data_IF_064675042594
#
_entry.id   IF_064675042594
#
_cell.length_a   1.000
_cell.length_b   1.000
_cell.length_c   1.000
_cell.angle_alpha   90.00
_cell.angle_beta   90.00
_cell.angle_gamma   90.00
#
_symmetry.space_group_name_H-M   'P 1'
#
loop_
_entity.id
_entity.type
_entity.pdbx_description
1 polymer ?
#
# COMPACT_ATOMS: atom_id res chain seq x y z
N UNK A 1 -32.19 37.15 -8.16
CA UNK A 1 -32.43 35.46 -8.34
C UNK A 1 -31.80 34.36 -7.60
N UNK A 2 -32.44 33.50 -6.88
CA UNK A 2 -32.15 32.58 -5.91
C UNK A 2 -31.76 31.72 -6.97
N UNK A 3 -30.00 31.22 -6.24
CA UNK A 3 -29.64 29.92 -7.21
C UNK A 3 -30.15 29.10 -6.32
N UNK A 4 -31.65 28.18 -6.81
CA UNK A 4 -31.83 26.72 -6.66
C UNK A 4 -30.58 25.74 -6.55
N UNK A 5 -30.64 25.65 -5.13
CA UNK A 5 -29.36 24.08 -5.04
C UNK A 5 -30.47 23.14 -5.54
N UNK A 6 -30.30 22.95 -6.34
CA UNK A 6 -30.30 21.55 -7.34
C UNK A 6 -29.53 20.57 -6.61
N UNK A 7 -30.35 19.74 -5.48
CA UNK A 7 -30.01 18.29 -4.33
C UNK A 7 -29.62 17.64 -5.87
N UNK A 8 -28.52 17.37 -6.70
CA UNK A 8 -28.75 16.42 -7.53
C UNK A 8 -28.54 15.44 -6.42
N UNK A 9 -28.96 14.16 -6.60
CA UNK A 9 -28.82 12.85 -5.40
C UNK A 9 -27.04 12.64 -5.55
N UNK A 10 -26.58 12.19 -4.49
CA UNK A 10 -24.83 12.38 -4.29
C UNK A 10 -24.32 11.02 -5.32
N UNK A 11 -25.81 9.83 -5.30
CA UNK A 11 -25.47 8.80 -6.02
C UNK A 11 -25.59 8.83 -7.56
N UNK A 12 -26.02 9.76 -7.82
CA UNK A 12 -26.15 10.23 -9.46
C UNK A 12 -24.52 10.55 -9.97
N UNK A 13 -23.93 10.73 -9.55
CA UNK A 13 -22.39 11.30 -9.81
C UNK A 13 -21.71 10.26 -9.79
N UNK A 14 -21.20 9.51 -10.85
CA UNK A 14 -20.51 8.09 -11.06
C UNK A 14 -19.19 8.47 -10.05
N UNK A 15 -18.65 9.45 -10.84
CA UNK A 15 -17.45 9.69 -9.95
C UNK A 15 -17.10 10.80 -8.34
N UNK A 16 -18.13 10.81 -7.85
CA UNK A 16 -17.86 10.83 -6.70
C UNK A 16 -18.21 10.26 -5.99
N UNK A 17 -19.28 9.24 -6.59
CA UNK A 17 -19.61 7.56 -5.71
C UNK A 17 -17.87 6.64 -5.43
N UNK A 18 -17.25 7.05 -6.89
CA UNK A 18 -16.09 5.94 -6.89
C UNK A 18 -14.79 6.66 -5.82
N UNK A 19 -14.79 8.41 -5.74
CA UNK A 19 -13.83 8.91 -5.01
C UNK A 19 -14.60 8.49 -3.46
N UNK A 20 -15.51 8.58 -3.20
CA UNK A 20 -16.14 7.76 -2.25
C UNK A 20 -15.85 6.83 -1.89
N UNK A 21 -16.09 5.54 -3.11
CA UNK A 21 -15.44 4.14 -2.37
C UNK A 21 -13.94 4.09 -2.03
N UNK A 22 -13.13 4.68 -2.80
CA UNK A 22 -11.55 4.80 -2.37
C UNK A 22 -11.21 5.63 -0.98
N UNK A 23 -11.60 6.37 -0.77
CA UNK A 23 -11.84 7.36 0.55
C UNK A 23 -11.97 5.99 1.43
N UNK A 24 -13.24 5.91 1.69
CA UNK A 24 -13.43 4.60 2.51
C UNK A 24 -12.85 3.53 2.75
N UNK A 25 -12.38 3.06 1.82
CA UNK A 25 -11.37 2.04 1.42
C UNK A 25 -9.93 1.97 2.28
N UNK A 26 -9.31 3.35 1.70
CA UNK A 26 -8.17 3.69 2.38
C UNK A 26 -8.22 4.41 3.93
N UNK A 27 -9.88 5.08 4.26
CA UNK A 27 -9.45 5.29 5.92
C UNK A 27 -9.90 4.02 6.10
N UNK A 28 -10.84 2.99 5.93
CA UNK A 28 -10.23 1.33 6.38
C UNK A 28 -9.31 1.00 6.99
N UNK A 29 -8.01 1.14 5.85
CA UNK A 29 -6.96 0.42 5.65
C UNK A 29 -6.65 1.54 7.20
N UNK A 30 -6.52 2.75 7.02
CA UNK A 30 -5.44 3.46 8.25
C UNK A 30 -6.57 3.33 9.49
N UNK A 31 -7.47 3.12 9.50
CA UNK A 31 -7.88 2.99 11.16
C UNK A 31 -6.99 1.48 11.21
N UNK A 32 -7.59 0.19 10.63
CA UNK A 32 -7.02 -0.73 11.00
C UNK A 32 -5.93 -0.96 11.71
N UNK A 33 -5.00 -0.04 10.71
CA UNK A 33 -3.82 0.21 10.99
C UNK A 33 -3.69 0.72 12.30
N UNK A 34 -4.33 1.84 12.54
CA UNK A 34 -3.92 2.84 14.39
C UNK A 34 -4.67 1.58 15.32
N UNK A 35 -5.89 0.73 14.83
CA UNK A 35 -6.42 -0.45 15.58
C UNK A 35 -5.39 -1.38 15.85
N UNK A 36 -4.38 -1.69 14.99
CA UNK A 36 -3.04 -2.84 15.61
C UNK A 36 -1.63 -1.96 15.90
N UNK A 37 -1.94 -0.71 15.91
CA UNK A 37 -0.70 -0.11 16.46
C UNK A 37 -1.17 0.97 17.69
N UNK A 38 -1.45 0.70 18.88
CA UNK A 38 -1.90 1.59 19.92
C UNK A 38 -0.61 1.93 20.25
N UNK A 39 0.52 1.22 20.65
CA UNK A 39 1.47 2.18 20.76
C UNK A 39 2.63 1.67 19.63
N UNK A 40 3.19 2.73 19.57
CA UNK A 40 4.27 2.22 18.13
C UNK A 40 5.47 1.21 18.74
N UNK A 41 5.85 1.15 19.70
CA UNK A 41 7.22 0.29 19.96
C UNK A 41 6.62 -1.00 20.39
N UNK A 42 5.35 -1.43 20.73
CA UNK A 42 4.28 -2.89 20.77
C UNK A 42 4.42 -3.34 19.14
N UNK A 43 4.14 -2.35 18.65
CA UNK A 43 3.75 -2.63 17.02
C UNK A 43 5.21 -3.34 16.33
N UNK A 44 6.35 -2.48 16.83
CA UNK A 44 7.87 -2.91 16.57
C UNK A 44 8.14 -4.41 17.20
N UNK A 45 7.65 -4.57 18.76
CA UNK A 45 7.99 -5.74 19.35
C UNK A 45 7.53 -6.59 18.77
N UNK A 46 5.95 -6.40 18.25
CA UNK A 46 5.34 -7.44 17.25
C UNK A 46 6.05 -8.13 16.04
N UNK A 47 7.07 -7.75 16.04
CA UNK A 47 7.91 -7.77 14.25
C UNK A 47 8.98 -8.55 14.84
N UNK A 48 9.89 -7.16 15.99
CA UNK A 48 11.37 -7.78 16.28
C UNK A 48 11.39 -9.19 16.90
N UNK A 49 10.26 -8.94 18.12
CA UNK A 49 10.42 -10.08 18.86
C UNK A 49 9.69 -11.57 17.96
N UNK A 50 9.44 -11.30 17.08
CA UNK A 50 8.91 -12.19 16.57
C UNK A 50 9.86 -12.98 15.85
N UNK A 51 9.77 -14.79 15.88
CA UNK A 51 10.58 -16.14 16.04
C UNK A 51 11.35 -15.56 14.16
N UNK A 52 10.22 -15.54 13.42
CA UNK A 52 10.98 -15.53 11.89
C UNK A 52 12.25 -14.59 11.58
N UNK A 53 11.60 -13.05 12.35
CA UNK A 53 12.10 -11.79 12.49
C UNK A 53 13.71 -12.31 13.21
N UNK A 54 13.71 -12.60 13.88
CA UNK A 54 15.38 -13.31 15.02
C UNK A 54 16.06 -14.07 14.08
N UNK A 55 15.60 -15.20 13.29
CA UNK A 55 15.81 -16.14 12.26
C UNK A 55 16.71 -15.27 11.43
N UNK A 56 16.42 -14.32 10.89
CA UNK A 56 17.04 -13.43 9.93
C UNK A 56 18.49 -12.95 10.12
N UNK A 57 19.10 -13.80 9.47
CA UNK A 57 20.47 -13.22 9.38
C UNK A 57 21.11 -12.64 8.16
N UNK A 58 21.95 -11.60 8.61
CA UNK A 58 22.76 -10.65 7.92
C UNK A 58 23.22 -11.26 6.50
N UNK A 59 23.55 -10.32 5.27
CA UNK A 59 24.00 -11.01 4.33
C UNK A 59 24.68 -10.17 3.97
N UNK A 60 26.06 -10.87 3.41
CA UNK A 60 27.37 -9.76 3.42
C UNK A 60 27.42 -9.81 1.45
N UNK A 61 26.83 -10.52 0.91
CA UNK A 61 26.77 -10.40 -0.96
C UNK A 61 26.14 -9.12 -1.57
N UNK A 62 25.08 -8.39 -0.15
CA UNK A 62 23.88 -7.66 -0.57
C UNK A 62 24.36 -6.63 -1.84
N UNK A 63 23.84 -6.02 -3.02
CA UNK A 63 24.33 -4.85 -3.39
C UNK A 63 24.10 -3.63 -2.86
N UNK A 64 24.48 -3.22 -2.09
CA UNK A 64 24.31 -2.21 -0.61
C UNK A 64 24.03 -1.10 -1.53
N UNK A 65 24.65 -0.80 -2.73
CA UNK A 65 24.30 0.86 -3.55
C UNK A 65 23.63 0.34 -4.13
N UNK A 66 22.65 -0.18 -4.70
CA UNK A 66 21.64 -0.21 -5.05
C UNK A 66 20.39 0.19 -4.29
N UNK A 67 20.59 -0.59 -3.06
CA UNK A 67 19.36 -0.80 -2.14
C UNK A 67 19.65 0.81 -1.47
N UNK A 68 20.74 1.19 -1.37
CA UNK A 68 20.70 2.91 -1.31
C UNK A 68 20.05 3.95 -2.05
N UNK A 69 20.59 3.69 -3.45
CA UNK A 69 19.68 4.19 -3.98
C UNK A 69 18.46 4.24 -4.44
N UNK A 70 18.03 3.09 -3.95
CA UNK A 70 16.51 2.55 -4.16
C UNK A 70 15.76 3.33 -2.85
N UNK A 71 16.08 3.42 -1.85
CA UNK A 71 15.69 3.61 -0.61
C UNK A 71 15.62 5.13 -0.33
N UNK A 72 17.07 6.11 -0.56
CA UNK A 72 16.72 7.32 -1.19
C UNK A 72 15.67 7.64 -2.09
N UNK A 73 15.34 6.79 -3.02
CA UNK A 73 14.13 7.47 -3.88
C UNK A 73 13.23 7.44 -3.55
N UNK A 74 13.13 6.06 -2.58
CA UNK A 74 11.74 5.62 -1.39
C UNK A 74 10.80 6.82 -0.88
N UNK A 75 12.24 7.38 -0.68
CA UNK A 75 12.17 8.42 0.74
C UNK A 75 12.02 9.82 0.21
N UNK A 76 12.59 10.15 -0.96
CA UNK A 76 12.36 11.17 -1.69
C UNK A 76 10.69 11.49 -1.97
N UNK A 77 10.46 10.10 -2.94
CA UNK A 77 9.17 10.04 -2.87
C UNK A 77 7.71 10.44 -2.15
N UNK A 78 8.22 9.72 -0.47
CA UNK A 78 7.68 9.84 0.64
C UNK A 78 7.49 11.44 1.05
N UNK A 79 8.51 12.17 0.65
CA UNK A 79 9.08 13.44 1.44
C UNK A 79 7.54 13.87 -0.03
N UNK A 80 7.76 14.09 -0.80
CA UNK A 80 6.66 14.87 -1.81
C UNK A 80 5.17 14.44 -1.55
N UNK A 81 4.67 12.94 -0.94
CA UNK A 81 3.80 12.72 -0.65
C UNK A 81 3.40 13.54 0.58
N UNK A 82 4.17 13.75 1.23
CA UNK A 82 3.94 14.00 2.61
C UNK A 82 3.68 15.44 2.68
N UNK A 83 4.21 16.19 1.40
CA UNK A 83 4.37 17.89 1.13
C UNK A 83 3.31 18.20 0.34
N UNK A 84 2.54 17.21 -0.15
CA UNK A 84 1.43 17.87 -1.06
C UNK A 84 0.28 18.38 -0.80
N UNK A 85 0.18 18.85 0.27
CA UNK A 85 -1.37 18.96 0.98
C UNK A 85 -0.58 20.61 2.21
N UNK A 86 0.40 21.45 1.52
CA UNK A 86 0.67 22.09 2.39
C UNK A 86 -0.01 23.28 2.64
N UNK A 87 -1.21 23.43 1.54
CA UNK A 87 -2.48 23.99 1.46
C UNK A 87 -3.57 23.64 1.20
N UNK A 88 -4.65 23.91 1.93
CA UNK A 88 -5.77 23.24 2.16
C UNK A 88 -6.37 23.13 0.89
N UNK A 89 -6.14 24.45 -0.01
CA UNK A 89 -7.12 24.76 -1.02
C UNK A 89 -6.80 24.14 -2.26
N UNK A 90 -5.72 23.50 -2.32
CA UNK A 90 -4.84 22.91 -3.44
C UNK A 90 -4.96 21.04 -2.81
N UNK A 91 -5.33 20.52 -1.83
CA UNK A 91 -5.34 19.33 -1.50
C UNK A 91 -6.30 18.37 -2.45
N UNK A 92 -7.29 19.05 -3.03
CA UNK A 92 -7.85 18.78 -4.10
C UNK A 92 -7.06 17.82 -5.18
N UNK A 93 -6.45 19.02 -5.64
CA UNK A 93 -5.74 18.80 -7.14
C UNK A 93 -4.52 17.69 -7.27
N UNK A 94 -4.20 17.55 -5.84
CA UNK A 94 -3.34 17.00 -5.48
C UNK A 94 -3.24 15.43 -4.94
N UNK A 95 -4.64 14.98 -4.72
CA UNK A 95 -5.13 13.48 -5.04
C UNK A 95 -4.50 12.22 -5.75
N UNK A 96 -4.74 12.81 -7.30
CA UNK A 96 -3.92 12.16 -8.01
C UNK A 96 -2.37 12.08 -8.21
N UNK A 97 -1.98 12.87 -7.51
CA UNK A 97 -0.72 12.73 -7.57
C UNK A 97 -0.26 11.91 -6.35
N UNK A 98 -1.02 11.99 -4.89
CA UNK A 98 -0.71 11.42 -3.16
C UNK A 98 -0.68 9.75 -4.07
N UNK A 99 -1.84 9.38 -4.57
CA UNK A 99 -1.93 7.61 -5.39
C UNK A 99 -0.92 7.29 -5.82
N UNK A 100 0.14 8.44 -6.35
CA UNK A 100 1.16 7.78 -7.49
C UNK A 100 2.06 7.66 -6.88
N UNK A 101 2.23 8.53 -5.45
CA UNK A 101 3.30 8.60 -4.44
C UNK A 101 3.73 7.51 -3.79
N UNK A 102 2.42 7.56 -2.88
CA UNK A 102 2.05 6.32 -2.13
C UNK A 102 2.42 5.39 -2.72
N UNK A 103 2.13 4.92 -3.89
CA UNK A 103 2.38 3.55 -4.78
C UNK A 103 4.36 3.03 -4.65
N UNK A 104 4.79 4.59 -5.41
CA UNK A 104 6.08 4.37 -6.08
C UNK A 104 6.76 4.68 -4.43
N UNK A 105 6.42 4.92 -3.45
CA UNK A 105 7.37 5.00 -2.31
C UNK A 105 7.40 3.16 -1.74
N UNK A 106 6.28 2.70 -1.48
CA UNK A 106 5.77 1.53 -1.02
C UNK A 106 6.95 0.44 -1.98
N UNK A 107 6.68 0.49 -3.12
CA UNK A 107 7.16 -0.11 -4.49
C UNK A 107 8.50 -0.18 -4.24
N UNK A 108 9.18 0.87 -3.95
CA UNK A 108 10.98 1.05 -4.46
C UNK A 108 10.99 0.32 -2.76
N UNK A 109 10.36 0.51 -1.25
CA UNK A 109 10.57 -0.15 -0.22
C UNK A 109 10.65 -2.04 -0.28
N UNK A 110 9.36 -2.41 -1.26
CA UNK A 110 9.04 -3.82 -1.60
C UNK A 110 10.69 -4.11 -2.52
N UNK A 111 11.31 -3.50 -3.81
CA UNK A 111 12.59 -3.97 -4.30
C UNK A 111 13.58 -3.71 -2.83
N UNK A 112 13.97 -2.95 -2.66
CA UNK A 112 14.64 -3.09 -1.16
C UNK A 112 14.46 -4.46 -0.52
N UNK A 113 13.54 -4.75 0.43
CA UNK A 113 13.19 -5.95 1.32
C UNK A 113 13.89 -6.96 0.29
N UNK A 114 13.13 -7.02 -1.16
CA UNK A 114 13.61 -8.05 -2.36
C UNK A 114 14.86 -8.62 -2.43
N UNK A 115 15.80 -7.37 -2.64
CA UNK A 115 17.61 -7.49 -2.86
C UNK A 115 17.81 -7.45 -1.95
N UNK A 116 17.81 -7.08 -0.71
CA UNK A 116 17.83 -7.30 0.66
C UNK A 116 18.33 -8.96 1.03
N UNK A 117 17.24 -9.71 0.31
CA UNK A 117 17.58 -11.26 0.49
C UNK A 117 18.27 -11.64 -0.98
N UNK A 118 18.81 -10.95 -1.29
CA UNK A 118 19.39 -11.37 -2.67
C UNK A 118 18.48 -12.39 -3.63
N UNK A 119 17.44 -11.86 -3.61
CA UNK A 119 16.21 -12.04 -4.74
C UNK A 119 16.34 -11.29 -5.76
N UNK A 120 16.13 -11.75 -7.16
CA UNK A 120 16.34 -11.41 -8.48
C UNK A 120 15.26 -10.29 -8.95
N UNK A 121 14.87 -9.45 -9.19
CA UNK A 121 14.20 -8.35 -8.85
C UNK A 121 13.45 -7.67 -10.33
N UNK A 122 12.97 -7.81 -10.74
CA UNK A 122 12.36 -7.46 -12.35
C UNK A 122 12.06 -6.00 -12.33
N UNK A 123 12.27 -4.85 -12.87
CA UNK A 123 11.77 -3.54 -12.98
C UNK A 123 10.09 -3.79 -13.25
N UNK A 124 9.49 -4.91 -13.68
CA UNK A 124 8.52 -4.72 -13.88
C UNK A 124 7.36 -4.84 -12.70
N UNK A 125 6.35 -3.85 -12.29
CA UNK A 125 5.35 -3.65 -11.27
C UNK A 125 4.92 -4.88 -11.13
N UNK A 126 3.76 -5.48 -11.80
CA UNK A 126 3.14 -6.69 -11.47
C UNK A 126 4.45 -7.67 -11.08
N UNK A 127 5.14 -8.04 -11.96
CA UNK A 127 6.36 -9.51 -11.72
C UNK A 127 6.82 -9.17 -10.10
N UNK A 128 7.23 -8.07 -9.90
CA UNK A 128 7.29 -7.56 -8.56
C UNK A 128 6.43 -8.06 -7.11
N UNK A 129 5.47 -7.22 -7.79
CA UNK A 129 4.37 -7.63 -6.71
C UNK A 129 3.91 -9.29 -6.52
N UNK A 130 3.81 -9.35 -7.42
CA UNK A 130 3.63 -10.92 -7.67
C UNK A 130 4.77 -11.83 -6.68
N UNK A 131 6.18 -11.39 -6.80
CA UNK A 131 6.82 -12.12 -6.32
C UNK A 131 7.21 -11.27 -4.57
N UNK A 132 6.03 -10.47 -3.97
CA UNK A 132 6.27 -9.86 -2.94
C UNK A 132 5.11 -10.64 -2.30
N UNK A 133 3.64 -10.73 -2.88
CA UNK A 133 2.43 -10.97 -2.16
C UNK A 133 2.74 -12.41 -2.06
N UNK A 134 3.65 -13.24 -2.94
CA UNK A 134 3.78 -14.54 -2.93
C UNK A 134 4.74 -14.91 -1.47
N UNK A 135 5.81 -13.80 -1.12
CA UNK A 135 6.30 -13.66 0.50
C UNK A 135 5.62 -13.20 1.03
N UNK A 136 4.99 -12.60 0.65
CA UNK A 136 4.09 -12.23 2.29
C UNK A 136 2.92 -13.49 2.63
N UNK A 137 2.28 -14.41 1.97
CA UNK A 137 2.00 -15.19 1.82
C UNK A 137 2.71 -16.41 2.62
N UNK A 138 4.16 -16.70 1.94
CA UNK A 138 5.00 -17.94 2.89
C UNK A 138 5.41 -17.41 4.27
N UNK A 139 5.65 -16.23 4.33
CA UNK A 139 6.56 -15.41 5.68
C UNK A 139 5.11 -14.41 6.11
N UNK A 140 4.34 -15.14 6.03
CA UNK A 140 3.28 -14.55 7.15
C UNK A 140 3.86 -14.11 8.30
N UNK A 141 4.57 -14.93 9.40
CA UNK A 141 4.91 -14.28 10.35
C UNK A 141 5.41 -13.65 10.52
N UNK A 142 6.10 -13.10 9.50
CA UNK A 142 7.21 -11.72 9.53
C UNK A 142 6.06 -10.53 9.19
N UNK A 143 5.31 -10.11 8.74
CA UNK A 143 4.12 -9.21 8.70
C UNK A 143 3.16 -9.47 9.37
N UNK A 144 3.49 -7.64 10.01
CA UNK A 144 1.82 -7.78 11.03
C UNK A 144 0.65 -7.72 10.37
N UNK A 145 -0.72 -7.52 10.79
CA UNK A 145 -1.82 -7.03 10.50
C UNK A 145 -2.06 -5.93 10.57
N UNK A 146 -2.38 -5.36 9.45
CA UNK A 146 -3.44 -5.71 8.45
C UNK A 146 -2.06 -6.35 7.43
N UNK A 147 -1.51 -6.43 7.21
CA UNK A 147 -0.47 -6.75 5.62
C UNK A 147 0.06 -8.11 5.41
N UNK A 148 -0.51 -9.04 6.25
CA UNK A 148 -0.35 -9.92 6.30
C UNK A 148 -1.58 -10.53 5.81
N UNK A 149 -2.32 -9.98 5.44
CA UNK A 149 -4.14 -10.31 5.28
C UNK A 149 -4.02 -9.83 3.74
N UNK A 150 -4.25 -11.29 2.82
CA UNK A 150 -4.51 -11.54 1.76
C UNK A 150 -5.54 -12.41 0.31
N UNK A 151 -6.18 -11.76 -0.13
CA UNK A 151 -6.93 -12.24 -1.23
C UNK A 151 -6.64 -13.62 -1.86
N UNK A 152 -6.45 -14.58 -1.96
CA UNK A 152 -5.37 -15.81 -2.78
C UNK A 152 -6.51 -16.56 -3.21
N UNK A 153 -8.02 -16.67 -3.09
CA UNK A 153 -8.91 -17.37 -3.25
C UNK A 153 -9.60 -17.04 -4.79
N UNK A 154 -11.04 -18.02 -4.59
CA UNK A 154 -12.31 -17.06 -5.83
C UNK A 154 -13.10 -15.85 -4.95
N UNK A 155 -12.90 -14.59 -5.50
CA UNK A 155 -13.25 -13.41 -4.43
C UNK A 155 -14.59 -13.55 -3.96
N UNK A 156 -15.50 -14.56 -4.89
CA UNK A 156 -16.77 -14.74 -4.85
C UNK A 156 -17.03 -15.85 -3.75
N UNK A 157 -16.11 -16.55 -2.75
CA UNK A 157 -15.54 -17.03 -2.50
C UNK A 157 -15.74 -16.59 -0.40
N UNK A 158 -15.56 -15.30 -0.74
CA UNK A 158 -15.59 -14.53 0.56
C UNK A 158 -14.30 -14.61 1.62
N UNK A 159 -13.57 -15.69 1.12
CA UNK A 159 -12.15 -16.27 1.78
C UNK A 159 -10.65 -15.13 2.03
N UNK A 160 -10.32 -15.01 3.32
CA UNK A 160 -9.38 -14.58 3.36
C UNK A 160 -7.98 -14.93 3.57
N UNK A 161 -7.00 -14.85 3.81
CA UNK A 161 -5.48 -15.61 4.43
C UNK A 161 -5.56 -14.40 5.69
N UNK A 162 -5.34 -15.30 6.67
CA UNK A 162 -4.76 -14.77 7.59
C UNK A 162 -5.78 -13.32 8.18
N UNK A 163 -6.96 -13.24 7.92
CA UNK A 163 -8.39 -12.15 8.85
C UNK A 163 -8.57 -13.58 9.59
N UNK A 164 -8.46 -12.71 11.20
CA UNK A 164 -8.82 -13.09 12.11
C UNK A 164 -10.63 -13.98 12.19
N UNK A 165 -11.26 -12.79 11.67
CA UNK A 165 -13.00 -12.58 11.94
C UNK A 165 -13.32 -13.12 10.17
N UNK A 166 -14.24 -13.74 10.21
CA UNK A 166 -15.14 -14.16 8.70
C UNK A 166 -15.46 -12.78 8.33
N UNK A 167 -15.52 -12.90 6.85
CA UNK A 167 -15.89 -11.32 6.06
C UNK A 167 -17.01 -11.11 6.40
N UNK A 168 -17.56 -9.75 6.55
CA UNK A 168 -19.19 -9.12 6.12
C UNK A 168 -19.02 -8.39 5.25
N UNK A 169 -19.77 -8.59 4.29
CA UNK A 169 -19.34 -8.44 3.06
C UNK A 169 -20.74 -6.95 2.92
N UNK A 170 -20.08 -5.96 3.79
CA UNK A 170 -21.11 -5.16 4.02
C UNK A 170 -21.48 -3.72 2.57
N UNK A 171 -22.03 -2.62 2.18
CA UNK A 171 -21.65 -1.85 1.05
C UNK A 171 -20.45 -0.79 1.45
N UNK A 172 -19.75 -0.34 1.41
CA UNK A 172 -18.58 0.27 1.71
C UNK A 172 -18.72 2.05 1.50
N UNK A 173 -19.61 2.49 1.36
CA UNK A 173 -20.16 3.57 1.85
C UNK A 173 -20.84 3.86 3.07
N UNK A 174 -21.28 2.11 3.42
CA UNK A 174 -22.57 2.34 4.82
C UNK A 174 -22.03 2.85 5.95
N UNK A 175 -22.16 3.22 6.82
CA UNK A 175 -22.02 2.98 8.10
C UNK A 175 -21.43 1.90 8.77
N UNK A 176 -22.10 0.86 8.44
CA UNK A 176 -21.46 -0.37 8.88
C UNK A 176 -19.76 -0.70 8.62
N UNK A 177 -19.74 -0.33 7.27
CA UNK A 177 -18.21 -0.21 6.54
C UNK A 177 -17.40 0.80 7.53
N UNK A 178 -18.11 1.75 8.49
CA UNK A 178 -17.42 2.17 8.93
C UNK A 178 -16.69 2.03 10.26
N UNK A 179 -17.67 1.04 11.00
CA UNK A 179 -17.38 0.40 12.28
C UNK A 179 -16.66 -1.22 11.90
N UNK A 180 -16.36 -1.30 10.34
CA UNK A 180 -15.84 -2.94 10.48
C UNK A 180 -14.28 -2.32 9.62
N UNK A 181 -13.85 -1.45 10.10
CA UNK A 181 -12.20 -1.36 9.38
C UNK A 181 -11.59 -2.08 8.39
N UNK A 182 -11.86 -3.27 9.05
CA UNK A 182 -11.13 -4.63 8.21
C UNK A 182 -11.82 -5.18 7.31
N UNK A 183 -13.16 -5.48 7.39
CA UNK A 183 -13.69 -5.83 6.07
C UNK A 183 -13.92 -5.16 5.14
N UNK A 184 -13.74 -3.41 5.42
CA UNK A 184 -13.76 -2.96 4.58
C UNK A 184 -12.44 -2.91 3.82
N UNK A 185 -11.41 -2.72 4.29
CA UNK A 185 -10.30 -3.37 3.68
C UNK A 185 -10.15 -4.59 2.80
N UNK A 186 -10.72 -5.62 3.90
CA UNK A 186 -10.75 -7.14 3.18
C UNK A 186 -11.57 -7.39 1.58
N UNK A 187 -12.64 -6.37 1.84
CA UNK A 187 -13.68 -5.37 0.65
C UNK A 187 -12.73 -4.91 -0.84
N UNK A 188 -11.74 -4.05 -0.62
CA UNK A 188 -10.53 -3.74 -1.20
C UNK A 188 -9.69 -4.89 -1.70
N UNK A 189 -9.39 -5.62 -1.13
CA UNK A 189 -8.43 -7.01 -1.59
C UNK A 189 -9.37 -7.59 -2.71
N UNK A 190 -10.85 -7.92 -1.82
CA UNK A 190 -11.80 -8.75 -3.11
C UNK A 190 -11.98 -7.78 -4.20
N UNK A 191 -12.20 -6.83 -4.45
CA UNK A 191 -12.78 -6.09 -5.61
C UNK A 191 -11.17 -5.83 -6.95
N UNK A 192 -10.40 -5.54 -5.87
CA UNK A 192 -9.11 -5.71 -6.77
C UNK A 192 -8.58 -6.79 -7.48
N UNK A 193 -8.64 -7.87 -6.18
CA UNK A 193 -8.82 -9.63 -6.74
C UNK A 193 -9.49 -9.97 -8.48
N UNK A 194 -10.96 -9.78 -8.15
CA UNK A 194 -11.79 -9.34 -8.90
C UNK A 194 -11.00 -9.07 -10.23
N UNK A 195 -10.85 -7.81 -10.69
CA UNK A 195 -10.93 -7.09 -11.62
C UNK A 195 -9.51 -7.54 -12.00
N UNK A 196 -8.11 -7.71 -11.67
CA UNK A 196 -7.02 -8.99 -11.92
C UNK A 196 -7.35 -10.10 -12.51
N UNK A 197 -8.66 -10.84 -12.26
CA UNK A 197 -8.77 -12.01 -12.83
C UNK A 197 -9.48 -11.95 -13.62
N UNK A 198 -10.87 -10.69 -13.99
CA UNK A 198 -11.62 -9.98 -14.69
C UNK A 198 -10.38 -9.77 -16.28
N UNK A 199 -9.31 -9.09 -16.41
CA UNK A 199 -8.42 -8.70 -17.08
C UNK A 199 -7.98 -9.70 -17.51
N UNK A 200 -7.36 -11.03 -16.54
CA UNK A 200 -6.62 -12.36 -17.41
C UNK A 200 -7.80 -13.12 -17.66
N UNK A 201 -8.78 -13.38 -17.83
CA UNK A 201 -10.06 -14.04 -18.17
C UNK A 201 -10.27 -13.02 -19.64
N UNK A 202 -9.85 -12.00 -19.82
CA UNK A 202 -10.10 -11.25 -21.19
C UNK A 202 -8.81 -11.46 -21.99
N UNK A 203 -7.25 -11.64 -21.90
CA UNK A 203 -6.53 -11.67 -22.01
C UNK A 203 -6.53 -13.35 -22.39
N UNK A 204 -6.92 -14.28 -21.71
CA UNK A 204 -7.05 -15.42 -22.27
C UNK A 204 -8.18 -15.66 -23.41
N UNK A 205 -9.04 -15.16 -23.24
CA UNK A 205 -9.85 -15.26 -24.15
C UNK A 205 -9.53 -14.47 -25.58
N UNK A 206 -8.55 -13.49 -25.35
CA UNK A 206 -7.90 -12.99 -26.79
C UNK A 206 -6.57 -14.14 -27.34
N UNK A 207 -6.13 -14.48 -26.59
CA UNK A 207 -5.12 -15.63 -26.99
C UNK A 207 -5.55 -16.37 -27.97
N UNK A 208 -6.55 -16.90 -27.06
CA UNK A 208 -7.60 -18.38 -27.55
C UNK A 208 -8.42 -18.29 -28.62
N UNK A 209 -8.75 -17.19 -28.83
CA UNK A 209 -9.87 -16.72 -29.92
C UNK A 209 -11.29 -16.94 -29.71
N UNK A 210 -11.50 -17.16 -27.99
CA UNK A 210 -12.38 -17.52 -27.83
C UNK A 210 -13.72 -16.53 -27.02
N UNK A 211 -15.02 -16.20 -27.26
CA UNK A 211 -15.89 -15.62 -26.44
C UNK A 211 -16.22 -15.71 -25.12
N UNK A 212 -16.12 -16.95 -24.34
CA UNK A 212 -16.49 -17.09 -23.79
C UNK A 212 -15.16 -18.43 -22.71
N UNK A 213 -15.02 -17.96 -21.64
CA UNK A 213 -14.54 -18.58 -20.95
C UNK A 213 -14.91 -19.83 -20.07
N UNK A 214 -13.75 -21.00 -20.16
CA UNK A 214 -14.19 -22.75 -19.85
C UNK A 214 -14.94 -22.24 -18.07
N UNK A 215 -15.60 -23.16 -17.75
CA UNK A 215 -15.11 -23.36 -15.85
C UNK A 215 -13.62 -23.59 -15.37
N UNK A 216 -13.12 -24.77 -16.08
CA UNK A 216 -11.88 -25.30 -16.03
C UNK A 216 -10.97 -24.11 -16.24
N UNK A 217 -10.56 -23.45 -17.23
CA UNK A 217 -9.51 -22.15 -17.41
C UNK A 217 -9.67 -21.19 -16.98
N UNK A 218 -10.86 -20.78 -15.86
CA UNK A 218 -11.47 -19.98 -14.95
C UNK A 218 -10.88 -20.30 -13.54
N UNK A 219 -10.82 -21.31 -13.46
CA UNK A 219 -10.31 -21.95 -12.26
C UNK A 219 -8.55 -21.96 -12.64
N UNK A 220 -8.10 -22.14 -13.27
CA UNK A 220 -6.47 -22.24 -13.84
C UNK A 220 -6.27 -20.67 -13.65
N UNK A 221 -6.84 -19.76 -14.46
CA UNK A 221 -6.68 -18.15 -14.21
C UNK A 221 -6.65 -18.20 -12.67
N UNK A 222 -7.53 -18.53 -11.87
CA UNK A 222 -7.97 -18.08 -10.21
C UNK A 222 -6.42 -18.51 -10.05
N UNK A 223 -6.08 -20.29 -10.03
CA UNK A 223 -5.12 -20.94 -9.21
C UNK A 223 -3.77 -19.90 -9.49
N UNK A 224 -3.52 -19.93 -10.97
CA UNK A 224 -2.26 -18.89 -11.32
C UNK A 224 -2.10 -17.69 -10.89
N UNK A 225 -3.26 -17.14 -10.21
CA UNK A 225 -3.21 -15.44 -10.15
C UNK A 225 -2.70 -15.32 -8.68
N UNK A 226 -1.35 -14.48 -8.40
CA UNK A 226 -0.96 -14.64 -7.13
C UNK A 226 -1.77 -13.90 -5.67
N UNK A 227 -1.63 -14.05 -4.58
CA UNK A 227 -2.67 -13.33 -3.45
C UNK A 227 -2.72 -11.92 -4.34
N UNK A 228 -3.85 -11.36 -3.73
CA UNK A 228 -3.75 -9.62 -3.75
C UNK A 228 -3.84 -9.35 -2.34
N UNK A 229 -2.61 -8.58 -1.87
CA UNK A 229 -2.38 -7.85 -1.04
C UNK A 229 -2.54 -6.17 -0.97
N UNK A 230 -2.44 -5.64 0.10
CA UNK A 230 -2.42 -3.97 0.09
C UNK A 230 -1.51 -3.14 -1.16
N UNK A 231 -0.22 -3.87 -1.45
CA UNK A 231 0.26 -3.55 -2.43
C UNK A 231 -0.47 -3.63 -3.62
N UNK A 232 -1.11 -4.53 -4.43
CA UNK A 232 -2.01 -4.41 -5.36
C UNK A 232 -3.17 -3.45 -5.41
N UNK A 233 -3.73 -3.39 -3.84
CA UNK A 233 -4.21 -2.24 -4.54
C UNK A 233 -4.49 -0.79 -4.23
N UNK A 234 -3.27 -0.48 -3.86
CA UNK A 234 -1.98 0.73 -3.82
C UNK A 234 -1.83 0.59 -5.92
N UNK A 235 -1.55 -0.38 -6.38
CA UNK A 235 -1.43 -0.28 -7.76
C UNK A 235 -2.28 -0.15 -8.57
N UNK A 236 -3.15 -0.69 -8.44
CA UNK A 236 -5.05 -0.25 -8.38
C UNK A 236 -4.97 1.18 -8.62
N UNK A 237 -4.45 1.83 -7.52
CA UNK A 237 -5.31 3.39 -7.20
C UNK A 237 -4.30 4.04 -7.82
N UNK A 238 -2.81 3.29 -8.32
CA UNK A 238 -1.99 4.75 -9.38
C UNK A 238 -2.59 4.39 -10.85
N UNK A 239 -2.82 3.39 -11.19
CA UNK A 239 -3.39 3.14 -12.43
C UNK A 239 -4.34 3.88 -12.56
N UNK A 240 -5.26 4.01 -11.62
CA UNK A 240 -6.75 4.59 -12.14
C UNK A 240 -6.58 5.97 -11.87
N UNK A 241 -5.35 6.39 -11.09
CA UNK A 241 -5.33 8.09 -10.94
C UNK A 241 -4.47 8.18 -12.46
N UNK A 242 -4.05 7.61 -13.45
CA UNK A 242 -2.80 7.67 -14.32
C UNK A 242 -3.12 7.61 -15.50
N UNK A 243 -4.18 6.74 -15.90
CA UNK A 243 -4.55 6.24 -17.03
C UNK A 243 -6.45 6.24 -17.16
N UNK A 244 -7.05 5.52 -16.06
CA UNK A 244 -8.30 5.18 -16.59
C UNK A 244 -9.34 6.19 -16.04
N UNK A 245 -9.30 7.15 -15.41
CA UNK A 245 -10.26 8.69 -14.64
C UNK A 245 -9.43 9.70 -13.67
N UNK A 246 -8.29 10.44 -14.53
CA UNK A 246 -7.92 11.53 -13.71
C UNK A 246 -8.92 12.33 -13.41
N UNK A 247 -10.43 12.35 -13.85
CA UNK A 247 -11.10 13.07 -13.17
C UNK A 247 -11.63 12.81 -12.07
N UNK A 248 -12.27 11.61 -12.31
CA UNK A 248 -12.33 11.15 -10.55
C UNK A 248 -11.93 11.77 -9.51
N UNK A 249 -10.37 12.13 -9.78
CA UNK A 249 -9.65 13.11 -8.39
C UNK A 249 -9.34 14.63 -9.15
N UNK A 250 -9.93 14.89 -9.99
CA UNK A 250 -9.82 16.53 -10.32
C UNK A 250 -11.20 17.28 -9.97
N UNK A 251 -11.77 17.00 -9.00
CA UNK A 251 -13.15 17.71 -9.05
C UNK A 251 -13.35 18.47 -8.40
N UNK A 252 -14.01 20.20 -8.25
CA UNK A 252 -14.16 20.81 -7.63
C UNK A 252 -15.47 20.77 -6.15
N UNK A 253 -15.81 19.26 -6.72
CA UNK A 253 -17.08 19.36 -5.87
C UNK A 253 -16.53 18.29 -4.65
N UNK A 254 -15.61 17.95 -4.70
CA UNK A 254 -14.45 17.30 -3.06
C UNK A 254 -14.52 18.10 -2.04
N UNK A 255 -15.20 17.95 -0.92
CA UNK A 255 -15.13 18.47 0.61
C UNK A 255 -13.72 18.21 0.30
N UNK A 256 -12.63 19.60 1.48
CA UNK A 256 -11.09 19.65 1.24
C UNK A 256 -11.14 19.01 2.54
N UNK A 257 -12.10 18.35 3.16
CA UNK A 257 -11.98 17.55 4.69
C UNK A 257 -11.89 16.03 4.27
N UNK A 258 -12.73 15.96 2.98
CA UNK A 258 -12.26 14.11 2.69
C UNK A 258 -10.81 14.33 1.75
N UNK A 259 -10.67 15.47 0.77
CA UNK A 259 -9.28 15.38 0.35
C UNK A 259 -8.41 15.37 1.43
N UNK A 260 -8.32 16.05 2.33
CA UNK A 260 -7.31 15.81 3.57
C UNK A 260 -7.57 13.94 4.34
N UNK A 261 -8.62 13.93 4.62
CA UNK A 261 -8.60 12.47 4.76
C UNK A 261 -7.99 11.25 3.90
N UNK A 262 -7.67 11.48 2.42
CA UNK A 262 -7.62 10.48 1.73
C UNK A 262 -6.10 10.70 1.88
N UNK A 263 -5.15 11.85 1.63
CA UNK A 263 -3.99 12.34 1.65
C UNK A 263 -3.59 11.99 3.09
N UNK A 264 -4.12 11.70 4.23
CA UNK A 264 -3.93 11.46 5.48
C UNK A 264 -3.51 10.05 5.77
N UNK A 265 -4.63 9.10 5.20
CA UNK A 265 -4.67 7.84 4.79
C UNK A 265 -3.58 7.54 4.05
N UNK A 266 -3.25 8.01 2.78
CA UNK A 266 -2.44 7.28 2.17
C UNK A 266 -0.47 7.51 2.62
N UNK A 267 -0.35 8.86 3.34
CA UNK A 267 0.32 9.04 4.59
C UNK A 267 0.74 7.84 5.46
N UNK A 268 -0.26 7.56 6.41
CA UNK A 268 -0.18 6.77 7.20
C UNK A 268 0.11 5.04 6.91
N UNK A 269 -0.40 4.59 5.58
CA UNK A 269 -0.30 3.77 5.26
C UNK A 269 1.48 3.14 4.47
N UNK A 270 1.93 4.71 3.69
CA UNK A 270 3.28 4.28 3.45
C UNK A 270 4.01 4.51 4.68
N UNK A 271 3.98 5.68 5.76
CA UNK A 271 4.60 5.44 6.80
C UNK A 271 5.04 4.27 7.67
N UNK A 272 3.82 3.33 7.96
CA UNK A 272 3.85 1.99 8.54
C UNK A 272 4.23 1.23 7.42
N UNK A 273 4.08 1.05 6.26
CA UNK A 273 4.33 0.25 5.27
C UNK A 273 5.82 0.44 5.21
N UNK A 274 6.62 1.33 5.19
CA UNK A 274 8.44 1.94 5.07
C UNK A 274 8.72 1.60 6.19
N UNK A 275 7.48 1.56 7.48
CA UNK A 275 8.34 1.17 8.69
C UNK A 275 8.65 -0.09 8.89
N UNK A 276 7.94 -1.09 8.54
CA UNK A 276 7.40 -2.86 8.26
C UNK A 276 8.72 -3.08 7.38
N UNK A 277 9.31 -2.47 6.33
CA UNK A 277 9.78 -3.35 4.92
C UNK A 277 11.19 -2.27 5.55
N UNK A 278 11.64 -1.60 6.34
CA UNK A 278 12.79 -0.55 6.23
C UNK A 278 13.43 -1.18 7.49
N UNK A 279 12.61 -2.01 8.37
CA UNK A 279 12.88 -2.91 9.80
C UNK A 279 13.54 -4.24 9.70
N UNK A 280 12.70 -4.36 8.74
CA UNK A 280 12.91 -6.01 8.23
C UNK A 280 14.51 -5.69 7.12
N UNK A 281 14.28 -5.12 6.44
CA UNK A 281 15.29 -4.99 5.38
C UNK A 281 16.92 -4.98 5.55
N UNK A 282 16.93 -3.38 6.80
CA UNK A 282 18.04 -3.23 7.93
C UNK A 282 18.63 -4.42 8.26
N UNK A 283 17.65 -5.46 9.02
CA UNK A 283 18.03 -6.91 9.52
C UNK A 283 18.91 -7.64 8.58
N UNK A 284 18.39 -7.75 7.36
CA UNK A 284 19.21 -8.30 6.13
C UNK A 284 20.49 -7.88 5.99
N UNK A 285 20.84 -6.54 6.01
CA UNK A 285 21.82 -5.96 5.37
C UNK A 285 22.61 -5.38 6.76
N UNK A 286 22.43 -5.89 8.05
CA UNK A 286 22.83 -4.75 9.20
C UNK A 286 22.66 -3.73 9.25
N UNK A 287 22.54 -3.32 10.77
CA UNK A 287 22.85 -1.94 11.16
C UNK A 287 23.77 -1.21 10.71
N UNK A 288 25.04 -2.04 10.87
CA UNK A 288 26.12 -1.43 10.52
C UNK A 288 26.57 -0.93 9.16
N UNK A 289 25.58 -1.50 7.95
CA UNK A 289 25.69 -1.49 6.64
C UNK A 289 24.21 -0.19 6.07
N UNK A 290 23.25 -0.11 6.88
CA UNK A 290 22.12 0.39 7.05
C UNK A 290 21.83 2.00 6.98
N UNK A 291 23.35 2.05 8.26
CA UNK A 291 23.28 3.16 9.35
C UNK A 291 23.98 3.96 8.32
N UNK A 292 25.22 4.22 7.40
CA UNK A 292 25.58 4.72 6.58
C UNK A 292 24.51 5.39 5.19
N UNK A 293 23.85 4.30 4.82
CA UNK A 293 22.65 5.22 4.17
C UNK A 293 21.49 6.67 4.65
N UNK A 294 21.47 6.35 6.35
CA UNK A 294 20.69 6.69 6.89
C UNK A 294 20.98 8.10 6.79
N UNK A 295 22.37 7.88 7.03
CA UNK A 295 23.31 9.40 7.75
C UNK A 295 23.65 10.18 6.44
N UNK A 296 24.08 9.80 5.33
CA UNK A 296 23.61 10.03 3.91
C UNK A 296 22.70 10.97 3.09
N UNK A 297 21.68 10.00 3.88
CA UNK A 297 19.98 10.42 3.21
C UNK A 297 20.16 12.19 4.30
N UNK A 298 20.21 12.35 5.53
CA UNK A 298 20.19 12.67 6.20
C UNK A 298 20.86 14.22 5.96
N UNK A 299 22.48 14.14 5.77
CA UNK A 299 23.03 15.32 5.29
C UNK A 299 22.49 15.90 3.70
N UNK A 300 21.95 15.12 3.26
CA UNK A 300 21.52 15.34 1.53
C UNK A 300 19.99 16.26 1.55
N UNK A 301 19.41 15.81 2.51
CA UNK A 301 18.34 16.65 3.33
C UNK A 301 18.51 17.90 4.59
N UNK A 302 19.32 17.60 5.18
CA UNK A 302 19.88 19.39 5.87
C UNK A 302 19.19 20.42 5.83
N UNK A 303 19.76 20.79 4.25
CA UNK A 303 19.22 22.35 4.09
C UNK A 303 18.12 22.52 3.60
N UNK A 304 17.09 21.43 3.43
CA UNK A 304 15.69 21.93 2.93
C UNK A 304 14.80 21.56 3.46
N UNK A 305 15.00 21.18 4.49
CA UNK A 305 13.86 20.88 5.94
C UNK A 305 14.00 21.66 6.56
N UNK A 306 12.90 22.19 7.26
CA UNK A 306 13.15 23.07 8.89
C UNK A 306 13.32 22.61 9.94
N UNK A 307 13.17 21.11 10.29
CA UNK A 307 13.45 19.96 10.87
C UNK A 307 13.70 18.63 10.75
N UNK A 308 14.73 17.94 11.67
CA UNK A 308 15.37 16.71 11.49
C UNK A 308 13.89 16.08 11.54
N UNK A 309 13.06 16.23 12.11
CA UNK A 309 11.60 15.54 12.57
C UNK A 309 10.42 15.56 11.54
N UNK A 310 10.54 16.27 10.59
CA UNK A 310 10.26 16.24 9.16
C UNK A 310 10.15 15.12 8.26
N UNK A 311 11.76 14.49 8.48
CA UNK A 311 12.59 13.56 7.84
C UNK A 311 11.82 12.13 8.14
N UNK A 312 11.32 11.60 8.04
CA UNK A 312 9.97 10.38 8.12
C UNK A 312 11.01 9.21 8.72
N UNK A 313 12.35 9.11 7.52
CA UNK A 313 13.47 7.94 7.75
C UNK A 313 14.48 8.26 8.95
N UNK A 314 14.17 9.03 9.20
CA UNK A 314 15.40 9.22 10.43
C UNK A 314 14.59 8.81 11.46
N UNK A 315 13.13 9.31 11.67
CA UNK A 315 12.25 9.05 13.09
C UNK A 315 12.44 7.76 12.70
N UNK A 316 11.49 6.91 11.99
CA UNK A 316 11.37 5.49 11.80
C UNK A 316 12.92 4.57 11.68
N UNK A 317 14.07 4.87 11.54
CA UNK A 317 15.14 4.99 12.03
C UNK A 317 16.02 4.30 13.59
N UNK A 318 15.47 5.66 14.29
CA UNK A 318 15.64 5.69 15.91
C UNK A 318 14.37 4.99 16.33
N UNK A 319 13.96 4.66 15.64
CA UNK A 319 12.86 3.33 16.08
C UNK A 319 13.39 2.62 16.12
N UNK A 320 13.39 1.77 15.07
CA UNK A 320 14.25 0.64 15.11
C UNK A 320 15.92 0.00 15.45
N UNK A 321 16.35 1.05 15.37
CA UNK A 321 17.92 0.92 15.13
C UNK A 321 18.77 -0.19 16.28
N UNK A 322 18.15 0.17 17.58
CA UNK A 322 18.60 -0.94 19.08
C UNK A 322 17.94 -1.84 18.40
N UNK A 323 16.48 -2.26 17.85
CA UNK A 323 16.07 -3.62 17.29
C UNK A 323 16.68 -4.54 16.70
N UNK A 324 17.50 -4.26 15.55
CA UNK A 324 18.27 -4.23 14.57
C UNK A 324 19.50 -5.37 14.40
N UNK A 325 20.37 -4.40 15.99
CA UNK A 325 21.36 -5.09 16.91
C UNK A 325 21.39 -6.97 16.86
#
# INVERSE_FOLDING_TARGET
MMFSTNNTNRFDNKEQVAFDTYLSYLTGISKSIESSVEAIDDFLDEITKNRAFRKIQAKSDVDIDKISKLLRNAWYTEFQLNNLSITSDFAGFSLHWGQVYAYYSCYLQIRVYLISQNQNVNPKHRTTLRQFSEELKRRRQLFPSPWRILCDKDPEQNIFVNKAEPFRDVHQLSNEAKLNPIDNFAKFLKTTRKKEIERKCKEWKEENKKKRISPAARIEIIESTPPTSIYDCLYRLRIRANYENADTFIFSTIPDSHSQDFHNSLKNIVWISSLILETISAKYISSKSYKPIIDKYEDMMGNKVKSREELAPITRYKLFEERIK
#
